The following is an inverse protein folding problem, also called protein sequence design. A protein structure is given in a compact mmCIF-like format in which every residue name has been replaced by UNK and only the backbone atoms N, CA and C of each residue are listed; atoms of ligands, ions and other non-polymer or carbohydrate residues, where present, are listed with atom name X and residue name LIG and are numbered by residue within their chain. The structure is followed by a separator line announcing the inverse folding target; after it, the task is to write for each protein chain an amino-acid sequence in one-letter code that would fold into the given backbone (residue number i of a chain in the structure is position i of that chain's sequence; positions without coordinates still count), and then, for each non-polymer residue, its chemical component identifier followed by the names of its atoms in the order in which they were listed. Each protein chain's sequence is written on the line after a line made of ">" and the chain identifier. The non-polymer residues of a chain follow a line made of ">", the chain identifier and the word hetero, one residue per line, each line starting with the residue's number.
data_IF_791650907976
#
_entry.id   IF_791650907976
#
_cell.length_a   1.000
_cell.length_b   1.000
_cell.length_c   1.000
_cell.angle_alpha   90.00
_cell.angle_beta   90.00
_cell.angle_gamma   90.00
#
_symmetry.space_group_name_H-M   'P 1'
#
loop_
_entity.id
_entity.type
_entity.pdbx_description
1 polymer ?
#
# COMPACT_ATOMS: atom_id res chain seq x y z
N UNK A 1 -1.68 3.26 25.01
CA UNK A 1 -0.54 2.47 24.13
C UNK A 1 -1.62 1.48 24.09
N UNK A 2 -2.03 1.05 22.49
CA UNK A 2 -2.54 -0.05 21.58
C UNK A 2 -2.27 -1.10 21.74
N UNK A 3 -1.14 -1.47 22.46
CA UNK A 3 -0.67 -3.07 22.43
C UNK A 3 0.84 -3.48 21.14
N UNK A 4 0.55 -2.51 19.92
CA UNK A 4 1.09 -3.02 18.85
C UNK A 4 2.56 -2.27 18.54
N UNK A 5 3.34 -2.67 17.68
CA UNK A 5 4.69 -1.94 16.92
C UNK A 5 4.30 -1.40 15.82
N UNK A 6 4.47 -0.26 15.56
CA UNK A 6 3.54 0.40 14.40
C UNK A 6 5.06 0.94 13.01
N UNK A 7 5.30 0.27 12.38
CA UNK A 7 5.89 0.64 10.83
C UNK A 7 5.79 1.45 10.05
N UNK A 8 5.92 2.88 10.07
CA UNK A 8 5.92 3.66 9.13
C UNK A 8 6.73 3.61 7.94
N UNK A 9 6.08 3.72 6.80
CA UNK A 9 6.86 3.56 5.46
C UNK A 9 6.87 4.50 4.45
N UNK A 10 8.19 5.47 4.01
CA UNK A 10 8.42 6.84 3.53
C UNK A 10 8.77 5.69 1.87
N UNK A 11 8.26 6.32 1.03
CA UNK A 11 8.41 5.16 -0.58
C UNK A 11 8.39 6.76 -1.66
N UNK A 12 9.01 6.23 -2.35
CA UNK A 12 9.25 7.24 -3.69
C UNK A 12 7.82 7.73 -3.94
N UNK A 13 7.71 9.02 -4.37
CA UNK A 13 6.13 9.61 -4.66
C UNK A 13 6.28 9.91 -6.54
N UNK A 14 4.83 9.73 -6.92
CA UNK A 14 5.06 10.16 -8.13
C UNK A 14 5.94 9.25 -9.36
N UNK A 15 6.42 8.24 -7.97
CA UNK A 15 7.04 7.51 -9.49
C UNK A 15 7.01 5.55 -9.70
N UNK A 16 6.10 5.74 -10.37
CA UNK A 16 5.42 4.56 -10.84
C UNK A 16 6.41 3.68 -11.81
N UNK A 17 6.64 2.49 -11.82
CA UNK A 17 5.65 1.42 -10.55
C UNK A 17 6.72 1.34 -9.34
N UNK A 18 7.65 1.89 -9.30
CA UNK A 18 9.24 2.32 -7.88
C UNK A 18 8.17 1.98 -6.86
N UNK A 19 6.87 3.15 -6.79
CA UNK A 19 6.83 3.71 -5.23
C UNK A 19 6.54 1.90 -4.54
N UNK A 20 5.23 1.05 -5.17
CA UNK A 20 5.28 -0.35 -4.78
C UNK A 20 6.39 -1.23 -4.14
N UNK A 21 7.52 -1.18 -5.09
CA UNK A 21 8.32 -2.40 -4.87
C UNK A 21 9.07 -1.36 -3.40
N UNK A 22 9.35 -0.04 -3.20
CA UNK A 22 9.71 0.30 -1.81
C UNK A 22 8.85 0.06 -0.63
N UNK A 23 7.56 -0.08 -1.00
CA UNK A 23 6.59 -0.62 0.45
C UNK A 23 6.92 -2.36 0.58
N UNK A 24 7.04 -2.87 -0.85
CA UNK A 24 7.62 -4.41 -0.62
C UNK A 24 8.23 -4.79 -0.06
N UNK A 25 9.79 -3.94 -0.52
CA UNK A 25 10.97 -3.71 0.70
C UNK A 25 10.74 -3.53 2.09
N UNK A 26 9.87 -2.87 2.18
CA UNK A 26 9.79 -2.26 3.82
C UNK A 26 8.87 -3.11 4.54
N UNK A 27 7.84 -4.10 3.66
CA UNK A 27 6.92 -4.95 4.41
C UNK A 27 8.20 -6.09 4.59
N UNK A 28 8.96 -6.51 3.54
CA UNK A 28 9.93 -7.52 3.76
C UNK A 28 10.99 -7.49 4.76
N UNK A 29 11.27 -6.20 5.27
CA UNK A 29 12.26 -5.62 6.17
C UNK A 29 11.66 -6.04 7.46
N UNK A 30 10.24 -5.76 7.82
CA UNK A 30 9.53 -5.90 8.87
C UNK A 30 9.30 -7.48 9.27
N UNK A 31 9.20 -8.04 8.19
CA UNK A 31 8.98 -9.38 8.46
C UNK A 31 10.00 -9.90 9.20
N UNK A 32 11.32 -9.62 8.61
CA UNK A 32 12.33 -9.68 9.25
C UNK A 32 13.30 -9.41 10.13
N UNK A 33 12.91 -7.75 10.61
CA UNK A 33 12.74 -7.31 11.82
C UNK A 33 12.51 -7.15 12.91
N UNK A 34 11.22 -7.42 12.66
CA UNK A 34 9.72 -6.86 13.76
C UNK A 34 10.29 -7.27 15.10
N UNK A 35 10.84 -8.60 15.04
CA UNK A 35 10.96 -9.16 16.59
C UNK A 35 11.88 -8.36 17.73
N UNK A 36 13.33 -7.87 17.08
CA UNK A 36 13.62 -6.94 17.51
C UNK A 36 13.51 -5.73 18.24
N UNK A 37 12.13 -5.31 17.49
CA UNK A 37 11.15 -4.39 18.24
C UNK A 37 10.24 -4.44 19.14
N UNK A 38 10.44 -6.19 19.52
CA UNK A 38 8.78 -6.58 20.15
C UNK A 38 7.39 -6.86 19.68
N UNK A 39 7.73 -6.61 18.68
CA UNK A 39 6.54 -7.32 17.34
C UNK A 39 6.58 -8.91 17.27
N UNK A 40 5.67 -9.41 17.19
CA UNK A 40 5.05 -10.87 16.30
C UNK A 40 4.51 -10.87 15.27
N UNK A 41 5.99 -11.59 14.40
CA UNK A 41 6.04 -11.71 12.92
C UNK A 41 4.91 -12.83 12.25
N UNK A 42 3.63 -13.29 13.38
CA UNK A 42 2.93 -14.20 13.13
C UNK A 42 1.78 -13.46 13.21
N UNK A 43 1.70 -12.33 13.21
CA UNK A 43 0.65 -10.94 13.84
C UNK A 43 0.80 -9.93 13.38
N UNK A 44 1.48 -9.67 11.51
CA UNK A 44 1.62 -8.50 10.54
C UNK A 44 0.00 -8.12 9.89
N UNK A 45 -0.74 -6.23 10.06
CA UNK A 45 -0.98 -6.26 9.46
C UNK A 45 -0.62 -5.48 8.25
N UNK A 46 -1.21 -4.87 7.78
CA UNK A 46 -0.46 -3.23 5.98
C UNK A 46 -1.94 -2.69 6.25
N UNK A 47 -1.48 -1.49 6.35
CA UNK A 47 -2.39 -0.21 6.26
C UNK A 47 -2.39 0.99 5.11
N UNK A 48 -2.94 1.37 4.63
CA UNK A 48 -3.43 2.78 3.90
C UNK A 48 -4.13 3.04 3.46
N UNK A 49 -4.09 4.66 3.53
CA UNK A 49 -5.15 5.69 2.94
C UNK A 49 -5.01 6.30 2.11
N UNK A 50 -6.38 6.44 1.11
CA UNK A 50 -6.16 7.03 0.04
C UNK A 50 -4.91 6.28 -0.96
N UNK A 51 -4.14 7.05 -1.29
CA UNK A 51 -3.42 6.25 -2.76
C UNK A 51 -2.47 5.22 -1.80
N UNK A 52 -2.18 5.16 -0.57
CA UNK A 52 -1.51 3.75 0.81
C UNK A 52 -2.77 2.85 0.18
N UNK A 53 -3.98 3.26 0.50
CA UNK A 53 -4.75 1.68 0.26
C UNK A 53 -4.92 1.31 -1.47
N UNK A 54 -4.73 2.10 -2.12
CA UNK A 54 -4.69 1.45 -3.33
C UNK A 54 -3.23 0.20 -3.31
N UNK A 55 -2.31 0.71 -3.14
CA UNK A 55 -0.69 0.35 -3.03
C UNK A 55 -1.11 -0.80 -1.76
N UNK A 56 -1.57 -0.52 -0.50
CA UNK A 56 -1.93 -2.09 0.46
C UNK A 56 -2.76 -2.47 0.30
N UNK A 57 -3.81 -2.67 -0.99
CA UNK A 57 -4.48 -3.90 -2.13
C UNK A 57 -3.72 -4.56 -3.08
N UNK A 58 -3.04 -3.21 -3.42
CA UNK A 58 -1.94 -4.17 -4.42
C UNK A 58 -0.64 -5.08 -4.09
N UNK A 59 -0.40 -4.60 -2.90
CA UNK A 59 0.54 -5.73 -2.05
C UNK A 59 -0.14 -6.74 -1.91
N UNK A 60 -1.22 -7.21 -1.64
CA UNK A 60 -1.94 -7.91 -1.17
C UNK A 60 -2.75 -8.92 -2.03
N UNK A 61 -2.84 -8.98 -3.26
CA UNK A 61 -3.30 -9.09 -4.66
C UNK A 61 -2.58 -9.55 -5.71
N UNK A 62 -1.57 -8.73 -5.69
CA UNK A 62 -0.47 -8.96 -7.02
C UNK A 62 0.63 -10.55 -6.87
N UNK A 63 0.72 -11.18 -7.69
CA UNK A 63 1.42 -12.77 -7.62
C UNK A 63 2.61 -11.89 -7.88
N UNK A 64 3.16 -10.90 -8.48
CA UNK A 64 4.34 -10.45 -9.03
C UNK A 64 5.15 -9.98 -7.37
N UNK A 65 4.49 -9.44 -6.61
CA UNK A 65 4.67 -8.88 -5.38
C UNK A 65 5.12 -10.02 -4.48
N UNK A 66 4.52 -11.04 -4.44
CA UNK A 66 4.23 -12.11 -3.65
C UNK A 66 4.37 -12.22 -2.03
N UNK A 67 3.32 -10.69 -1.41
CA UNK A 67 2.98 -10.35 -0.35
C UNK A 67 1.06 -10.69 0.01
N UNK A 68 0.58 -11.88 -0.42
CA UNK A 68 -0.84 -12.37 -0.22
C UNK A 68 -0.94 -12.20 1.58
N UNK A 69 -2.20 -12.28 1.74
CA UNK A 69 -2.07 -12.59 2.84
C UNK A 69 -1.95 -14.14 3.79
N UNK A 70 -1.43 -14.31 4.37
CA UNK A 70 -1.06 -16.24 4.87
C UNK A 70 -0.31 -16.12 6.10
N UNK A 71 0.19 -17.10 6.69
CA UNK A 71 1.23 -17.00 7.71
C UNK A 71 1.72 -16.11 8.61
N UNK A 72 2.15 -15.24 7.14
CA UNK A 72 2.84 -13.88 7.82
C UNK A 72 1.93 -12.61 8.23
N UNK A 73 1.54 -12.38 6.64
CA UNK A 73 0.55 -11.36 6.60
C UNK A 73 -0.96 -11.56 7.08
N UNK A 74 -1.52 -11.24 7.90
CA UNK A 74 -2.72 -11.67 8.82
C UNK A 74 -3.64 -10.89 8.25
N UNK A 75 -4.08 -9.79 7.43
CA UNK A 75 -4.67 -9.07 7.01
C UNK A 75 -4.41 -7.76 6.41
N UNK A 76 -4.94 -6.95 5.38
CA UNK A 76 -4.53 -5.67 4.89
C UNK A 76 -5.98 -4.60 5.29
N UNK A 77 -5.66 -3.36 5.65
CA UNK A 77 -6.98 -2.49 5.80
C UNK A 77 -6.65 -1.38 4.91
N UNK A 78 -7.45 -1.44 3.98
CA UNK A 78 -7.38 -0.28 2.89
C UNK A 78 -8.84 0.78 3.25
N UNK A 79 -8.32 1.93 3.56
CA UNK A 79 -8.88 2.93 4.11
C UNK A 79 -9.10 4.06 2.89
N UNK A 80 -9.82 4.24 2.42
CA UNK A 80 -10.49 5.22 1.19
C UNK A 80 -9.88 4.85 0.07
N UNK A 81 -9.67 3.87 -0.17
CA UNK A 81 -8.65 3.85 -1.40
C UNK A 81 -8.97 3.70 -2.78
N UNK A 82 -7.92 4.44 -3.93
CA UNK A 82 -8.26 4.55 -5.25
C UNK A 82 -8.12 3.12 -5.57
N UNK A 83 -8.85 2.68 -6.21
CA UNK A 83 -8.50 1.54 -6.77
C UNK A 83 -8.91 1.31 -8.45
N UNK A 84 -9.41 2.27 -9.03
CA UNK A 84 -9.42 2.46 -10.46
C UNK A 84 -8.51 3.58 -10.58
N UNK A 85 -7.53 4.03 -10.85
CA UNK A 85 -7.13 5.36 -11.20
C UNK A 85 -7.44 5.83 -12.48
N UNK A 86 -8.23 5.45 -13.66
CA UNK A 86 -8.64 5.80 -14.33
C UNK A 86 -9.83 6.61 -14.88
N UNK A 87 -11.24 5.72 -13.93
CA UNK A 87 -12.13 6.13 -13.70
C UNK A 87 -12.79 6.06 -11.65
N UNK A 88 -12.09 6.73 -10.97
CA UNK A 88 -12.79 7.02 -9.72
C UNK A 88 -13.64 7.41 -8.60
N UNK A 89 -14.30 8.12 -10.04
CA UNK A 89 -15.54 8.64 -9.78
C UNK A 89 -16.82 8.58 -10.61
N UNK A 90 -17.92 8.09 -10.58
CA UNK A 90 -19.25 7.94 -11.84
C UNK A 90 -19.13 9.45 -12.88
N UNK A 91 -18.55 10.23 -12.21
CA UNK A 91 -18.61 11.13 -13.44
C UNK A 91 -17.06 11.54 -14.16
N UNK A 92 -17.61 11.68 -15.91
CA UNK A 92 -16.87 11.92 -16.82
C UNK A 92 -15.39 13.42 -16.73
N UNK A 93 -16.02 14.87 -15.93
CA UNK A 93 -15.82 15.95 -15.87
C UNK A 93 -14.67 15.85 -14.34
N UNK A 94 -15.39 15.23 -13.46
CA UNK A 94 -14.30 14.62 -11.74
C UNK A 94 -13.36 13.36 -12.74
N UNK A 95 -13.48 12.76 -13.32
CA UNK A 95 -12.29 11.53 -13.35
C UNK A 95 -11.17 12.73 -14.74
N UNK A 96 -11.70 13.54 -15.98
CA UNK A 96 -10.95 14.27 -16.52
C UNK A 96 -10.16 15.13 -15.47
N UNK A 97 -10.63 15.76 -14.48
CA UNK A 97 -9.75 16.56 -13.47
C UNK A 97 -8.63 15.56 -13.16
N UNK A 98 -8.81 14.59 -12.06
CA UNK A 98 -8.55 13.44 -11.50
C UNK A 98 -7.33 13.05 -12.19
N UNK A 99 -7.65 12.94 -13.39
CA UNK A 99 -6.55 11.93 -14.34
C UNK A 99 -5.34 13.60 -14.62
N UNK A 100 -5.94 14.66 -14.51
CA UNK A 100 -5.00 15.51 -14.86
C UNK A 100 -3.83 16.05 -13.90
N UNK A 101 -4.89 16.11 -12.48
CA UNK A 101 -3.85 16.45 -11.53
C UNK A 101 -3.21 15.40 -10.77
N UNK A 102 -3.42 14.04 -10.82
CA UNK A 102 -2.81 12.89 -10.17
C UNK A 102 -2.41 11.88 -10.63
N UNK A 103 -2.86 11.59 -12.22
CA UNK A 103 -2.59 10.78 -12.79
C UNK A 103 -1.64 10.77 -13.59
N UNK A 104 -2.01 12.00 -14.63
CA UNK A 104 -0.51 12.20 -15.50
C UNK A 104 0.46 12.43 -15.04
N UNK A 105 0.85 12.91 -13.93
CA UNK A 105 2.04 13.19 -12.73
C UNK A 105 2.82 12.60 -12.24
N UNK A 106 2.03 10.46 -11.93
CA UNK A 106 2.58 9.84 -11.12
C UNK A 106 3.09 8.64 -12.75
N UNK A 107 1.96 9.13 -13.40
CA UNK A 107 2.23 7.82 -14.49
C UNK A 107 2.29 7.75 -16.31
N UNK A 108 2.34 9.51 -16.53
CA UNK A 108 2.74 9.90 -17.55
C UNK A 108 1.74 10.04 -18.39
#
# INVERSE_FOLDING_TARGET
>A
RAGFVGVTVSYRLSDAPHHIHDCRRAVLWALEHIGAYGGDVARVFISGHSAGGNIAAMLAVSDELGLQPGPAIKGVICVSGVYDIYAPTPTRTKNAIFRRIYVKPTFG
#
